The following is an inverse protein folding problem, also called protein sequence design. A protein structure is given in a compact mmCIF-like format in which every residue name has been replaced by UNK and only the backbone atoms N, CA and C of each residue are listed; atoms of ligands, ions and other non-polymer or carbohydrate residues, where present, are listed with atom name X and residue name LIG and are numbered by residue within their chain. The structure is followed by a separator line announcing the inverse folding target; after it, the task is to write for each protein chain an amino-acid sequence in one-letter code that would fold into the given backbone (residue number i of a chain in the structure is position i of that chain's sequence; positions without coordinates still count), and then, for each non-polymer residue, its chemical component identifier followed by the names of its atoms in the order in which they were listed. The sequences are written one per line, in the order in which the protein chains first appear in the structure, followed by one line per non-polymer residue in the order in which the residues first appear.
data_IF_474636729725
#
_entry.id   IF_474636729725
#
_cell.length_a   1.000
_cell.length_b   1.000
_cell.length_c   1.000
_cell.angle_alpha   90.00
_cell.angle_beta   90.00
_cell.angle_gamma   90.00
#
_symmetry.space_group_name_H-M   'P 1'
#
loop_
_entity.id
_entity.type
_entity.pdbx_description
1 polymer ?
#
# COMPACT_ATOMS: atom_id res chain seq x y z
N UNK A 1 5.76 -19.55 -23.91
CA UNK A 1 6.06 -18.18 -23.79
C UNK A 1 6.77 -17.96 -22.60
N UNK A 2 8.21 -17.55 -22.60
CA UNK A 2 8.57 -17.61 -21.35
C UNK A 2 8.43 -16.41 -20.46
N UNK A 3 8.05 -16.70 -19.19
CA UNK A 3 7.54 -16.14 -18.13
C UNK A 3 8.39 -15.27 -17.58
N UNK A 4 8.29 -14.02 -18.22
CA UNK A 4 9.43 -12.76 -17.59
C UNK A 4 9.50 -12.36 -16.17
N UNK A 5 10.14 -13.08 -15.89
CA UNK A 5 10.58 -13.15 -14.32
C UNK A 5 10.28 -11.66 -14.09
N UNK A 6 9.49 -11.73 -13.50
CA UNK A 6 9.16 -10.27 -12.68
C UNK A 6 10.03 -9.85 -11.42
N UNK A 7 11.36 -9.05 -11.48
CA UNK A 7 12.20 -8.62 -10.80
C UNK A 7 11.74 -7.75 -9.18
N UNK A 8 9.99 -7.34 -9.80
CA UNK A 8 9.68 -6.62 -8.72
C UNK A 8 9.08 -7.55 -6.99
N UNK A 9 9.27 -8.70 -7.24
CA UNK A 9 9.15 -9.59 -6.19
C UNK A 9 10.18 -9.34 -5.11
N UNK A 10 9.69 -8.80 -4.58
CA UNK A 10 10.81 -8.30 -3.32
C UNK A 10 11.56 -9.25 -2.12
N UNK A 11 10.09 -10.07 -2.31
CA UNK A 11 10.52 -11.27 -0.88
C UNK A 11 9.53 -12.27 -0.58
N UNK A 12 9.50 -13.38 -0.78
CA UNK A 12 8.84 -14.70 -0.37
C UNK A 12 8.12 -14.73 0.45
N UNK A 13 7.62 -13.50 1.25
CA UNK A 13 7.11 -13.71 2.38
C UNK A 13 5.61 -12.84 1.98
N UNK A 14 4.41 -13.53 1.90
CA UNK A 14 3.37 -13.01 0.94
C UNK A 14 2.74 -12.83 2.45
N UNK A 15 1.54 -12.24 2.44
CA UNK A 15 0.23 -11.89 3.18
C UNK A 15 -0.90 -12.71 2.43
N UNK A 16 -1.83 -13.50 3.91
CA UNK A 16 -2.93 -13.47 3.20
C UNK A 16 -3.56 -12.69 2.57
N UNK A 17 -5.23 -12.96 1.74
CA UNK A 17 -5.76 -11.94 1.52
C UNK A 17 -6.92 -11.61 2.56
N UNK A 18 -7.01 -12.12 3.60
CA UNK A 18 -7.22 -11.66 4.91
C UNK A 18 -6.08 -10.65 5.79
N UNK A 19 -4.95 -11.24 5.53
CA UNK A 19 -4.65 -10.24 5.78
C UNK A 19 -3.95 -8.84 5.44
N UNK A 20 -3.89 -8.77 4.18
CA UNK A 20 -4.19 -7.68 3.29
C UNK A 20 -5.33 -6.70 3.77
N UNK A 21 -6.42 -7.50 3.67
CA UNK A 21 -7.44 -6.39 4.11
C UNK A 21 -7.70 -6.60 5.18
N UNK A 22 -7.24 -6.57 6.33
CA UNK A 22 -6.71 -6.12 7.77
C UNK A 22 -5.76 -5.18 7.43
N UNK A 23 -4.77 -4.91 6.77
CA UNK A 23 -4.12 -4.43 7.06
C UNK A 23 -4.47 -3.30 6.74
N UNK A 24 -5.13 -3.31 5.36
CA UNK A 24 -5.70 -1.78 4.85
C UNK A 24 -6.79 -1.09 5.27
N UNK A 25 -7.75 -2.04 5.94
CA UNK A 25 -8.22 -1.75 6.76
C UNK A 25 -8.28 -0.76 7.94
N UNK A 26 -6.86 -1.53 8.67
CA UNK A 26 -6.57 -0.73 9.91
C UNK A 26 -5.91 0.11 10.06
N UNK A 27 -4.97 0.22 8.58
CA UNK A 27 -4.26 1.09 8.61
C UNK A 27 -4.75 2.63 8.32
N UNK A 28 -4.26 3.94 9.30
CA UNK A 28 -5.06 5.03 8.99
C UNK A 28 -3.99 5.57 7.52
N UNK A 29 -3.15 5.16 7.48
CA UNK A 29 -2.11 5.80 6.52
C UNK A 29 -1.55 4.92 5.53
N UNK A 30 -0.93 5.83 4.63
CA UNK A 30 -0.62 5.19 3.30
C UNK A 30 0.57 6.29 2.56
N UNK A 31 1.23 6.04 1.68
CA UNK A 31 2.13 6.74 0.80
C UNK A 31 1.67 6.60 -0.30
N UNK A 32 1.20 7.66 -1.00
CA UNK A 32 0.61 7.64 -2.43
C UNK A 32 2.02 8.52 -3.69
N UNK A 33 2.45 7.46 -4.23
CA UNK A 33 3.40 7.78 -5.33
C UNK A 33 2.80 7.90 -6.40
N UNK A 34 3.63 8.99 -7.56
CA UNK A 34 3.29 9.35 -8.57
C UNK A 34 4.53 9.89 -9.25
N UNK A 35 4.65 9.90 -10.57
CA UNK A 35 5.72 10.23 -11.21
C UNK A 35 5.58 12.11 -12.01
N UNK A 36 6.48 12.78 -11.64
CA UNK A 36 6.34 14.31 -12.05
C UNK A 36 6.61 14.55 -13.38
N UNK A 37 6.43 15.19 -14.02
CA UNK A 37 6.55 15.34 -15.21
C UNK A 37 8.12 15.60 -16.17
N UNK A 38 9.02 15.68 -15.10
CA UNK A 38 9.90 15.68 -15.54
C UNK A 38 11.20 14.27 -14.77
N UNK A 39 9.68 13.28 -14.54
CA UNK A 39 10.35 11.84 -14.14
C UNK A 39 10.57 11.64 -13.06
N UNK A 40 10.71 12.59 -12.00
CA UNK A 40 10.71 12.32 -10.68
C UNK A 40 9.62 11.37 -9.63
N UNK A 41 10.21 10.18 -9.48
CA UNK A 41 8.82 9.80 -8.43
C UNK A 41 9.02 10.67 -6.76
N UNK A 42 7.65 10.53 -6.40
CA UNK A 42 7.41 11.47 -5.90
C UNK A 42 6.23 10.65 -4.69
N UNK A 43 6.52 10.63 -3.29
CA UNK A 43 5.52 10.10 -2.54
C UNK A 43 5.56 11.24 -1.34
N UNK A 44 3.90 10.72 -1.24
CA UNK A 44 3.35 11.53 0.28
C UNK A 44 2.21 10.83 1.12
N UNK A 45 2.57 10.81 2.42
CA UNK A 45 1.37 10.85 3.03
C UNK A 45 0.27 11.03 2.89
N UNK A 46 -0.76 10.13 2.99
CA UNK A 46 -1.87 10.59 2.74
C UNK A 46 -3.18 9.35 3.74
N UNK A 47 -3.93 10.18 4.87
CA UNK A 47 -4.93 9.21 5.00
C UNK A 47 -5.99 8.62 3.84
N UNK A 48 -6.54 7.19 4.22
CA UNK A 48 -6.86 7.03 2.90
C UNK A 48 -7.93 6.09 3.42
N UNK A 49 -8.94 5.38 2.52
CA UNK A 49 -10.08 4.53 3.04
C UNK A 49 -9.90 3.42 1.95
N UNK A 50 -9.84 1.86 2.73
CA UNK A 50 -9.74 1.20 1.39
C UNK A 50 -11.80 0.47 1.71
N UNK A 51 -12.28 0.80 0.48
CA UNK A 51 -13.53 0.15 0.12
C UNK A 51 -13.47 -0.56 -1.48
N UNK A 52 -14.34 -1.17 -1.52
CA UNK A 52 -14.69 -1.92 -2.74
C UNK A 52 -13.04 -2.20 -3.26
N UNK A 53 -12.22 -3.01 -3.14
CA UNK A 53 -10.84 -3.47 -3.73
C UNK A 53 -10.33 -2.42 -4.21
N UNK A 54 -10.37 -0.62 -3.56
CA UNK A 54 -9.68 0.60 -3.95
C UNK A 54 -9.39 1.05 -2.73
N UNK A 55 -8.05 1.73 -2.95
CA UNK A 55 -7.96 2.93 -1.74
C UNK A 55 -8.40 3.98 -2.43
N UNK A 56 -9.14 4.59 -1.61
CA UNK A 56 -9.37 6.30 -1.77
C UNK A 56 -8.99 7.25 -0.84
N UNK A 57 -8.47 7.99 -1.97
CA UNK A 57 -7.87 9.23 -1.21
C UNK A 57 -7.97 10.63 -1.44
N UNK A 58 -7.92 11.52 -0.81
CA UNK A 58 -8.55 13.16 -1.39
C UNK A 58 -7.38 14.46 -0.94
N UNK A 59 -7.27 15.32 -1.55
CA UNK A 59 -6.00 16.19 -1.58
C UNK A 59 -7.08 17.28 -2.37
N UNK A 60 -6.43 18.45 -2.52
CA UNK A 60 -6.46 20.00 -3.00
C UNK A 60 -6.15 19.76 -4.68
N UNK A 61 -7.54 19.82 -5.50
CA UNK A 61 -7.65 19.89 -6.67
C UNK A 61 -6.18 20.47 -7.58
N UNK A 62 -5.84 21.93 -6.69
CA UNK A 62 -4.94 22.65 -7.68
C UNK A 62 -3.38 22.10 -7.27
N UNK A 63 -2.94 21.36 -6.62
CA UNK A 63 -1.88 20.64 -6.15
C UNK A 63 -1.39 20.29 -7.50
N UNK A 64 0.11 19.85 -7.66
CA UNK A 64 1.01 19.49 -8.49
C UNK A 64 0.60 18.14 -9.14
N UNK A 65 0.26 17.36 -7.85
CA UNK A 65 -0.13 15.48 -7.83
C UNK A 65 -1.00 15.47 -8.74
N UNK A 66 -2.18 16.41 -8.47
CA UNK A 66 -3.00 16.35 -8.62
C UNK A 66 -3.27 16.73 -10.47
N UNK A 67 -2.44 17.20 -11.14
CA UNK A 67 -1.72 17.48 -12.24
C UNK A 67 -1.22 16.04 -13.14
N UNK A 68 0.19 16.22 -12.48
CA UNK A 68 0.42 15.17 -12.41
C UNK A 68 0.08 13.48 -12.60
N UNK A 69 -1.19 13.24 -11.93
CA UNK A 69 -1.87 11.96 -11.94
C UNK A 69 -3.29 11.97 -12.80
N UNK A 70 -3.51 12.89 -12.94
CA UNK A 70 -4.54 13.62 -14.09
C UNK A 70 -3.39 13.08 -15.68
N UNK A 71 -2.25 13.41 -15.62
CA UNK A 71 -1.02 13.15 -17.05
C UNK A 71 -1.07 11.61 -16.98
N UNK A 72 -0.41 11.20 -15.73
CA UNK A 72 0.05 9.77 -15.84
C UNK A 72 -0.87 8.61 -14.70
N UNK A 73 -1.81 8.22 -15.08
CA UNK A 73 -2.63 7.56 -13.80
C UNK A 73 -2.10 6.53 -13.24
N UNK A 74 -1.61 6.02 -13.85
CA UNK A 74 -0.50 4.87 -13.03
C UNK A 74 0.28 5.55 -12.20
N UNK A 75 -0.13 4.94 -10.57
CA UNK A 75 0.52 5.38 -9.38
C UNK A 75 0.89 4.07 -8.59
N UNK A 76 1.37 4.19 -7.12
CA UNK A 76 1.82 3.54 -6.38
C UNK A 76 1.37 3.67 -5.18
N UNK A 77 0.52 2.85 -4.54
CA UNK A 77 0.26 2.96 -2.94
C UNK A 77 1.10 2.19 -1.85
N UNK A 78 1.69 2.33 -0.89
CA UNK A 78 2.10 1.72 -0.52
C UNK A 78 1.60 1.49 1.20
N UNK A 79 1.42 0.89 1.83
CA UNK A 79 0.62 0.93 3.27
C UNK A 79 1.45 -0.28 4.17
N UNK A 80 1.86 0.44 5.30
CA UNK A 80 2.76 -0.33 6.47
C UNK A 80 1.77 -0.92 7.40
N UNK A 81 2.36 -1.89 8.54
CA UNK A 81 2.05 -2.02 10.02
C UNK A 81 2.25 -0.46 10.39
N UNK A 82 3.64 0.16 10.19
CA UNK A 82 3.65 1.84 10.71
C UNK A 82 2.55 2.48 10.80
N UNK A 83 1.92 2.36 10.18
CA UNK A 83 0.17 3.07 10.16
C UNK A 83 -0.55 2.34 10.91
N UNK A 84 -0.70 1.35 11.78
CA UNK A 84 -1.50 1.38 12.84
C UNK A 84 -2.43 2.73 13.64
N UNK A 85 -3.42 2.52 13.76
CA UNK A 85 -3.18 3.27 15.08
C UNK A 85 -3.08 2.83 17.07
N UNK A 86 -2.96 3.57 17.57
CA UNK A 86 -2.06 2.94 18.86
C UNK A 86 -3.36 2.05 19.22
N UNK A 87 -2.56 1.20 19.62
CA UNK A 87 -3.73 0.11 20.35
C UNK A 87 -4.47 -0.60 19.34
N UNK A 88 -4.04 -0.48 18.31
CA UNK A 88 -4.49 -1.47 16.85
C UNK A 88 -4.35 -2.97 17.50
N UNK A 89 -5.48 -3.83 17.40
CA UNK A 89 -5.57 -4.70 18.14
C UNK A 89 -4.13 -6.13 17.57
N UNK A 90 -3.78 -7.20 19.15
CA UNK A 90 -3.08 -7.95 18.76
C UNK A 90 -3.35 -9.09 17.63
N UNK A 91 -2.48 -9.56 17.07
CA UNK A 91 -2.42 -10.52 16.21
C UNK A 91 -2.65 -9.95 14.65
N UNK A 92 -2.54 -8.49 14.93
CA UNK A 92 -2.53 -7.99 12.82
C UNK A 92 -1.22 -7.98 12.84
N UNK A 93 -1.27 -8.56 11.11
CA UNK A 93 0.39 -8.88 10.65
C UNK A 93 1.05 -7.87 10.10
N UNK A 94 2.12 -8.10 10.45
CA UNK A 94 3.00 -6.55 10.56
C UNK A 94 4.32 -6.71 9.13
N UNK A 95 4.56 -5.89 8.46
CA UNK A 95 4.88 -5.58 7.35
C UNK A 95 4.58 -4.23 6.58
N UNK A 96 4.61 -4.39 5.54
CA UNK A 96 4.72 -3.56 4.43
C UNK A 96 3.59 -4.19 3.00
N UNK A 97 2.61 -3.35 2.51
CA UNK A 97 2.07 -3.69 1.07
C UNK A 97 2.60 -2.38 0.39
N UNK A 98 2.77 -2.79 -1.23
CA UNK A 98 3.08 -1.82 -1.79
C UNK A 98 1.71 -2.60 -3.45
N UNK A 99 0.55 -1.59 -3.22
CA UNK A 99 -0.31 -1.60 -4.71
C UNK A 99 0.24 -0.85 -5.47
N UNK A 100 0.48 -1.42 -6.41
CA UNK A 100 0.58 -0.30 -8.11
C UNK A 100 -1.05 -0.23 -8.52
N UNK A 101 -0.87 0.48 -9.39
CA UNK A 101 -2.60 0.98 -9.35
C UNK A 101 -2.83 1.87 -10.41
N UNK A 102 -3.85 1.71 -11.23
CA UNK A 102 -4.58 2.67 -11.71
C UNK A 102 -5.40 3.79 -10.91
N UNK A 103 -5.18 5.05 -11.16
CA UNK A 103 -6.09 6.03 -10.30
C UNK A 103 -7.27 6.75 -11.50
N UNK A 104 -8.47 6.77 -11.10
CA UNK A 104 -9.80 7.64 -11.36
C UNK A 104 -10.15 8.96 -10.40
N UNK A 105 -10.38 9.73 -11.10
CA UNK A 105 -11.06 10.85 -10.28
C UNK A 105 -11.99 11.21 -10.18
N UNK A 106 -12.48 11.52 -8.99
CA UNK A 106 -14.18 11.75 -8.32
C UNK A 106 -14.57 12.97 -8.13
N UNK A 107 -15.43 14.04 -8.48
CA UNK A 107 -15.46 15.32 -7.75
C UNK A 107 -17.34 15.36 -7.60
N UNK A 108 -18.11 13.89 -8.01
CA UNK A 108 -19.91 14.06 -7.81
C UNK A 108 -19.73 14.14 -6.30
N UNK A 109 -20.99 14.65 -5.88
CA UNK A 109 -21.63 14.75 -4.12
C UNK A 109 -21.86 13.67 -3.60
N UNK A 110 -21.80 12.46 -4.76
CA UNK A 110 -22.23 11.39 -3.53
C UNK A 110 -21.34 11.19 -3.37
N UNK A 111 -20.28 10.69 -4.00
CA UNK A 111 -18.60 10.10 -3.86
C UNK A 111 -17.76 10.54 -2.48
N UNK A 112 -18.29 12.01 -2.44
CA UNK A 112 -17.45 13.03 -1.48
C UNK A 112 -18.29 12.86 -0.35
N UNK A 113 -19.59 12.50 -0.22
CA UNK A 113 -20.67 12.54 1.25
C UNK A 113 -20.17 10.80 1.50
N UNK A 114 -19.79 9.73 1.02
CA UNK A 114 -19.56 8.57 1.80
C UNK A 114 -18.55 8.58 1.91
N UNK A 115 -17.83 9.35 0.84
CA UNK A 115 -15.94 9.29 1.54
C UNK A 115 -15.44 9.72 2.76
N UNK A 116 -15.68 11.34 2.64
CA UNK A 116 -15.55 11.65 3.88
C UNK A 116 -16.13 11.38 4.93
N UNK A 117 -17.43 10.71 5.06
CA UNK A 117 -18.20 10.62 6.16
C UNK A 117 -16.61 8.96 7.01
N UNK A 118 -16.77 8.22 5.77
CA UNK A 118 -16.11 7.18 6.15
C UNK A 118 -14.72 7.36 6.42
N UNK A 119 -13.75 8.17 6.31
CA UNK A 119 -12.51 8.83 6.29
C UNK A 119 -12.35 9.73 7.97
N UNK A 120 -13.83 10.58 8.15
CA UNK A 120 -13.80 11.21 9.07
C UNK A 120 -13.87 10.38 10.47
N UNK A 121 -14.67 8.88 10.09
CA UNK A 121 -15.06 7.78 11.28
C UNK A 121 -13.57 6.96 11.37
N UNK A 122 -13.27 7.06 10.42
CA UNK A 122 -11.86 6.40 10.17
C UNK A 122 -10.51 6.74 11.09
N UNK A 123 -10.79 8.35 11.07
CA UNK A 123 -9.39 9.12 11.72
C UNK A 123 -9.90 10.00 13.54
N UNK A 124 -11.06 9.61 13.36
CA UNK A 124 -11.64 9.92 14.72
C UNK A 124 -12.92 9.20 15.53
N UNK A 125 -12.15 7.83 15.87
CA UNK A 125 -13.29 6.43 16.43
C UNK A 125 -13.72 6.89 17.42
N UNK A 126 -14.90 6.85 17.59
CA UNK A 126 -16.08 7.55 18.68
C UNK A 126 -15.57 8.67 19.00
N UNK A 127 -15.63 9.41 18.58
CA UNK A 127 -15.97 11.01 18.70
C UNK A 127 -16.28 11.86 18.03
N UNK A 128 -17.72 11.96 17.81
CA UNK A 128 -18.42 12.41 16.53
C UNK A 128 -18.35 13.93 16.41
N UNK A 129 -18.07 14.73 17.22
CA UNK A 129 -17.19 16.36 17.54
C UNK A 129 -16.14 16.30 16.66
N UNK A 130 -15.63 15.34 16.67
CA UNK A 130 -13.93 15.02 15.93
C UNK A 130 -14.83 14.68 14.48
N UNK A 131 -14.94 13.67 14.30
CA UNK A 131 -16.03 13.45 12.86
C UNK A 131 -16.63 14.53 12.38
N UNK A 132 -17.20 15.11 12.80
CA UNK A 132 -18.02 16.33 12.26
C UNK A 132 -17.07 17.72 11.65
N UNK A 133 -16.50 18.14 12.32
CA UNK A 133 -15.03 18.92 12.02
C UNK A 133 -14.41 18.48 11.33
N UNK A 134 -13.72 17.05 11.37
CA UNK A 134 -13.23 16.99 9.67
C UNK A 134 -13.95 16.59 8.66
N UNK A 135 -14.97 16.00 8.56
CA UNK A 135 -15.78 15.55 7.33
C UNK A 135 -16.08 17.26 7.25
N UNK A 136 -16.38 18.43 8.02
CA UNK A 136 -16.21 19.89 7.49
C UNK A 136 -14.91 20.66 6.82
N UNK A 137 -13.77 20.06 7.37
CA UNK A 137 -12.65 20.33 6.49
C UNK A 137 -12.53 20.03 5.42
N UNK A 138 -12.84 18.67 5.47
CA UNK A 138 -12.48 17.68 4.26
C UNK A 138 -13.65 18.43 2.75
N UNK A 139 -14.96 19.05 3.30
CA UNK A 139 -15.80 19.87 2.28
C UNK A 139 -15.68 20.12 1.82
N UNK A 140 -14.64 20.85 0.77
CA UNK A 140 -14.53 21.96 0.29
C UNK A 140 -14.29 22.11 -1.40
N UNK A 141 -14.72 23.39 -1.97
CA UNK A 141 -14.52 23.46 -3.08
C UNK A 141 -13.56 22.77 -4.38
N UNK A 142 -12.75 23.06 -3.38
CA UNK A 142 -11.09 23.05 -3.97
C UNK A 142 -10.37 21.50 -3.53
N UNK A 143 -11.28 20.60 -3.15
CA UNK A 143 -11.19 19.18 -3.18
C UNK A 143 -11.28 18.42 -4.13
N UNK A 144 -11.18 17.55 -4.46
CA UNK A 144 -10.94 16.15 -5.37
C UNK A 144 -10.62 14.72 -4.66
N UNK A 145 -11.33 13.78 -5.26
CA UNK A 145 -11.14 12.34 -4.49
C UNK A 145 -10.25 11.53 -5.84
N UNK A 146 -9.52 10.53 -5.36
CA UNK A 146 -8.99 9.54 -6.56
C UNK A 146 -9.24 8.07 -5.62
N UNK A 147 -9.62 7.10 -6.64
CA UNK A 147 -10.27 5.93 -6.47
C UNK A 147 -8.56 5.18 -6.89
N UNK A 148 -7.79 4.17 -6.48
CA UNK A 148 -6.84 3.47 -7.18
C UNK A 148 -7.21 2.48 -7.15
N UNK A 149 -7.29 1.36 -8.28
CA UNK A 149 -7.62 0.25 -8.25
C UNK A 149 -6.16 -0.57 -8.64
N UNK A 150 -5.86 -1.40 -7.59
CA UNK A 150 -4.59 -2.45 -7.36
C UNK A 150 -4.63 -2.94 -9.08
N UNK A 151 -3.78 -3.15 -9.70
CA UNK A 151 -3.06 -4.27 -10.59
C UNK A 151 -2.21 -5.31 -10.10
N UNK A 152 -1.01 -4.92 -9.08
CA UNK A 152 -0.29 -5.70 -8.53
C UNK A 152 -0.57 -5.24 -6.74
N UNK A 153 0.13 -6.39 -6.35
CA UNK A 153 0.50 -6.20 -4.71
C UNK A 153 1.91 -6.65 -4.95
N UNK A 154 2.77 -6.04 -4.31
CA UNK A 154 4.22 -6.33 -3.50
C UNK A 154 4.37 -6.31 -1.96
N UNK A 155 4.35 -7.50 -1.90
CA UNK A 155 4.24 -7.85 0.02
C UNK A 155 5.55 -7.94 0.58
N UNK A 156 5.48 -7.48 1.94
CA UNK A 156 6.44 -8.00 2.37
C UNK A 156 6.04 -8.39 3.62
N UNK A 157 5.80 -9.65 4.59
CA UNK A 157 5.23 -10.23 5.83
C UNK A 157 6.74 -10.21 6.52
N UNK A 158 6.61 -9.38 7.47
CA UNK A 158 7.86 -9.32 8.37
C UNK A 158 7.34 -10.03 9.80
N UNK A 159 6.27 -10.74 10.29
CA UNK A 159 6.34 -11.62 10.93
C UNK A 159 6.38 -13.29 10.43
N UNK A 160 5.78 -13.58 9.50
CA UNK A 160 6.19 -14.91 8.72
C UNK A 160 7.86 -14.53 8.34
N UNK A 161 8.84 -13.45 8.19
CA UNK A 161 9.50 -13.89 7.79
C UNK A 161 10.65 -14.10 8.69
N UNK A 162 9.96 -13.35 10.14
CA UNK A 162 10.57 -13.54 11.40
C UNK A 162 10.40 -15.03 11.89
N UNK A 163 9.55 -15.45 11.83
CA UNK A 163 9.42 -16.91 11.87
C UNK A 163 10.19 -18.19 11.16
N UNK A 164 10.24 -17.27 9.74
CA UNK A 164 11.00 -18.33 9.34
C UNK A 164 12.44 -18.42 9.55
N UNK A 165 12.90 -17.38 9.89
CA UNK A 165 14.37 -17.42 10.66
C UNK A 165 14.51 -17.89 12.01
N UNK A 166 13.28 -17.86 12.80
CA UNK A 166 13.08 -18.68 13.96
C UNK A 166 13.16 -20.08 14.41
N UNK A 167 12.20 -20.40 13.92
CA UNK A 167 11.64 -21.38 14.08
C UNK A 167 11.08 -22.60 12.50
N UNK A 168 11.71 -22.01 11.89
CA UNK A 168 11.30 -22.55 10.08
C UNK A 168 9.86 -22.32 9.80
N UNK A 169 9.32 -22.07 8.66
CA UNK A 169 8.19 -22.10 8.39
C UNK A 169 7.61 -23.43 7.54
N UNK A 170 6.39 -24.38 7.11
CA UNK A 170 6.29 -24.80 5.94
C UNK A 170 6.21 -24.28 4.15
N UNK A 171 7.09 -24.16 3.62
CA UNK A 171 6.85 -23.99 2.35
C UNK A 171 5.81 -24.11 1.93
N UNK A 172 5.11 -24.29 2.09
CA UNK A 172 3.70 -23.89 1.01
C UNK A 172 3.22 -22.00 1.81
N UNK A 173 3.40 -22.05 2.80
CA UNK A 173 3.12 -20.55 3.18
C UNK A 173 4.24 -19.67 2.83
N UNK A 174 5.38 -19.70 1.97
CA UNK A 174 6.15 -19.11 1.25
C UNK A 174 5.81 -18.53 -0.14
N UNK A 175 5.73 -17.67 -0.87
CA UNK A 175 5.74 -17.37 -2.06
C UNK A 175 6.98 -18.38 -3.18
N UNK A 176 6.59 -18.38 -4.32
CA UNK A 176 7.54 -18.62 -5.24
C UNK A 176 8.46 -17.76 -5.78
N UNK A 177 9.89 -18.84 -5.29
CA UNK A 177 11.29 -18.13 -5.22
C UNK A 177 11.04 -17.72 -6.81
N UNK A 178 12.46 -16.58 -6.96
CA UNK A 178 12.45 -16.35 -8.17
C UNK A 178 13.75 -17.46 -8.42
N UNK A 179 13.86 -17.88 -10.08
CA UNK A 179 14.40 -19.20 -10.36
C UNK A 179 15.94 -18.47 -10.59
N UNK A 180 17.01 -19.56 -10.10
CA UNK A 180 18.45 -18.65 -10.29
C UNK A 180 18.90 -18.11 -9.51
N UNK A 181 18.22 -17.23 -7.98
CA UNK A 181 18.40 -16.77 -6.61
C UNK A 181 19.59 -17.60 -6.54
N UNK A 182 19.29 -18.73 -6.03
CA UNK A 182 20.32 -19.32 -5.39
C UNK A 182 21.46 -19.39 -6.00
N UNK A 183 21.54 -20.15 -7.37
CA UNK A 183 23.03 -19.90 -8.47
C UNK A 183 23.52 -18.70 -8.40
N UNK A 184 22.92 -17.33 -8.56
CA UNK A 184 23.63 -16.10 -8.48
C UNK A 184 24.49 -16.19 -7.59
N UNK A 185 23.45 -15.80 -6.20
CA UNK A 185 24.46 -16.22 -4.85
C UNK A 185 25.46 -17.29 -4.89
N UNK A 186 25.33 -18.10 -4.95
CA UNK A 186 26.59 -19.02 -4.76
C UNK A 186 27.73 -18.66 -6.15
N UNK A 187 27.29 -18.17 -7.00
CA UNK A 187 28.28 -17.34 -8.27
C UNK A 187 28.91 -16.51 -7.41
N UNK A 188 28.31 -15.53 -6.69
CA UNK A 188 28.87 -14.48 -6.30
C UNK A 188 29.77 -14.40 -4.62
N UNK A 189 29.05 -15.46 -4.01
CA UNK A 189 29.82 -16.47 -2.95
C UNK A 189 31.28 -16.68 -3.16
N UNK A 190 31.42 -17.63 -4.79
CA UNK A 190 32.26 -18.64 -5.14
C UNK A 190 33.35 -17.39 -5.54
N UNK A 191 33.04 -16.07 -6.00
CA UNK A 191 33.76 -15.15 -6.19
C UNK A 191 34.40 -14.41 -5.21
N UNK A 192 34.09 -14.58 -4.25
CA UNK A 192 34.72 -13.82 -2.40
C UNK A 192 35.19 -14.89 -2.05
N UNK A 193 35.47 -16.44 -2.24
CA UNK A 193 36.33 -17.31 -1.44
C UNK A 193 35.33 -17.78 -0.71
N UNK A 194 33.97 -17.53 -0.51
CA UNK A 194 32.83 -18.17 0.14
C UNK A 194 32.16 -19.56 0.19
N UNK A 195 31.70 -20.42 1.11
CA UNK A 195 31.42 -21.59 0.65
C UNK A 195 29.85 -21.33 0.29
N UNK A 196 28.93 -21.95 -0.64
CA UNK A 196 27.61 -22.17 -0.95
C UNK A 196 26.74 -22.30 -0.34
N UNK A 197 25.33 -21.91 0.00
CA UNK A 197 24.64 -22.08 1.04
C UNK A 197 23.34 -22.42 0.24
#
# INVERSE_FOLDING_TARGET
MSKTHDHEIVSIYPFTDQEVDDMLNTSVECVLMWSTKDGWPVGVTHAFVWHDGKIWITFAAHRHRAAAIRREPRVSVNVSSAGYPQGAGEGLATGAITLKGTSEFFDDDETKHWFYTALSGKLNPGNQAGEDAFYSLLDSPLRTIIAVTPVKKIMYNAGLANRHFSEGVDESELGERLGGDKERMNAERAKRGLDPR
#
